data_IF_114827344057
#
_entry.id   IF_114827344057
#
_cell.length_a   1.000
_cell.length_b   1.000
_cell.length_c   1.000
_cell.angle_alpha   90.00
_cell.angle_beta   90.00
_cell.angle_gamma   90.00
#
_symmetry.space_group_name_H-M   'P 1'
#
loop_
_entity.id
_entity.type
_entity.pdbx_description
1 polymer ?
#
# COMPACT_ATOMS: atom_id res chain seq x y z
N UNK A 1 8.59 35.37 13.95
CA UNK A 1 7.64 34.50 13.19
C UNK A 1 8.29 33.46 13.04
N UNK A 2 7.73 32.34 13.52
CA UNK A 2 7.58 30.92 13.38
C UNK A 2 6.69 30.26 12.21
N UNK A 3 7.58 29.76 11.22
CA UNK A 3 7.06 28.98 10.20
C UNK A 3 7.28 27.75 10.60
N UNK A 4 6.33 27.12 10.79
CA UNK A 4 6.24 25.63 11.17
C UNK A 4 6.02 24.76 9.71
N UNK A 5 6.96 24.12 9.57
CA UNK A 5 7.29 23.17 8.85
C UNK A 5 6.85 22.28 8.82
N UNK A 6 5.84 21.47 8.52
CA UNK A 6 4.82 19.67 8.34
C UNK A 6 5.62 19.18 7.36
N UNK A 7 6.31 18.45 7.73
CA UNK A 7 6.83 17.25 6.79
C UNK A 7 7.63 16.26 6.89
N UNK A 8 7.01 15.73 8.39
CA UNK A 8 7.36 13.97 8.25
C UNK A 8 6.51 13.32 7.34
N UNK A 9 6.49 13.53 6.27
CA UNK A 9 5.91 12.92 4.80
C UNK A 9 7.12 11.53 4.99
N UNK A 10 6.96 10.14 6.38
CA UNK A 10 6.64 8.84 6.04
C UNK A 10 6.03 8.80 4.50
N UNK A 11 6.64 7.57 3.94
CA UNK A 11 6.19 7.38 2.62
C UNK A 11 4.66 6.92 2.89
N UNK A 12 3.57 7.42 2.55
CA UNK A 12 1.86 7.18 3.12
C UNK A 12 2.24 6.25 1.59
N UNK A 13 1.87 5.07 2.15
CA UNK A 13 1.58 4.21 1.21
C UNK A 13 0.45 4.02 0.48
N UNK A 14 0.54 4.60 -1.02
CA UNK A 14 -0.93 5.81 -1.65
C UNK A 14 -1.79 4.85 -1.75
N UNK A 15 -2.56 4.78 -0.59
CA UNK A 15 -3.53 3.33 -0.86
C UNK A 15 -4.69 3.69 -1.95
N UNK A 16 -4.62 4.97 -2.65
CA UNK A 16 -5.22 5.33 -3.78
C UNK A 16 -5.05 4.46 -5.15
N UNK A 17 -3.10 4.11 -5.16
CA UNK A 17 -2.64 3.63 -6.17
C UNK A 17 -2.80 1.89 -5.92
N UNK A 18 -3.37 1.68 -4.88
CA UNK A 18 -3.59 0.38 -4.05
C UNK A 18 -4.95 0.28 -4.74
N UNK A 19 -5.80 1.28 -4.43
CA UNK A 19 -7.63 1.19 -4.88
C UNK A 19 -7.44 1.15 -6.80
N UNK A 20 -6.51 1.51 -7.04
CA UNK A 20 -6.55 1.77 -8.75
C UNK A 20 -6.30 0.27 -8.84
N UNK A 21 -5.36 0.09 -8.38
CA UNK A 21 -4.95 -1.32 -9.13
C UNK A 21 -6.04 -2.77 -8.74
N UNK A 22 -6.64 -2.55 -7.78
CA UNK A 22 -7.82 -3.19 -7.15
C UNK A 22 -9.14 -3.38 -8.57
N UNK A 23 -9.24 -1.79 -8.72
CA UNK A 23 -10.15 -1.26 -9.59
C UNK A 23 -10.01 -1.36 -10.50
N UNK A 24 -8.35 -1.96 -11.36
CA UNK A 24 -8.36 -2.82 -12.65
C UNK A 24 -8.54 -3.94 -12.66
N UNK A 25 -8.11 -4.75 -11.40
CA UNK A 25 -8.19 -6.19 -11.20
C UNK A 25 -9.52 -6.59 -11.45
N UNK A 26 -10.37 -6.09 -10.90
CA UNK A 26 -11.71 -5.68 -10.89
C UNK A 26 -12.61 -5.91 -12.00
N UNK A 27 -11.98 -5.26 -12.93
CA UNK A 27 -12.01 -4.63 -14.04
C UNK A 27 -11.83 -5.73 -15.17
N UNK A 28 -11.30 -6.62 -14.82
CA UNK A 28 -10.35 -7.51 -15.80
C UNK A 28 -9.28 -7.05 -16.62
N UNK A 29 -9.07 -5.65 -16.26
CA UNK A 29 -7.75 -4.62 -17.18
C UNK A 29 -6.47 -4.85 -16.80
N UNK A 30 -5.94 -5.97 -15.76
CA UNK A 30 -4.94 -6.18 -15.26
C UNK A 30 -4.97 -7.58 -14.38
N UNK A 31 -4.06 -8.77 -14.56
CA UNK A 31 -3.59 -9.36 -13.57
C UNK A 31 -3.24 -9.64 -12.55
N UNK A 32 -3.43 -10.50 -11.75
CA UNK A 32 -2.78 -10.64 -9.94
C UNK A 32 -1.67 -10.16 -10.17
N UNK A 33 -0.87 -10.54 -11.19
CA UNK A 33 0.69 -10.45 -11.02
C UNK A 33 0.84 -9.13 -11.44
N UNK A 34 0.32 -8.78 -12.11
CA UNK A 34 0.93 -7.10 -12.08
C UNK A 34 0.27 -5.93 -10.95
N UNK A 35 -0.75 -6.36 -10.32
CA UNK A 35 -1.41 -5.85 -9.14
C UNK A 35 -0.30 -5.99 -7.75
N UNK A 36 0.25 -7.34 -7.74
CA UNK A 36 1.19 -7.31 -6.77
C UNK A 36 2.66 -7.23 -7.04
N UNK A 37 2.97 -6.83 -8.27
CA UNK A 37 3.66 -6.17 -8.77
C UNK A 37 4.05 -4.47 -8.57
N UNK A 38 2.73 -4.08 -8.77
CA UNK A 38 2.35 -2.53 -8.44
C UNK A 38 2.31 -2.48 -6.88
N UNK A 39 1.96 -3.16 -6.23
CA UNK A 39 1.48 -3.24 -4.91
C UNK A 39 3.33 -3.09 -4.36
N UNK A 40 4.14 -4.36 -4.68
CA UNK A 40 5.73 -4.67 -4.19
C UNK A 40 6.51 -2.88 -4.59
N UNK A 41 6.43 -2.55 -5.54
CA UNK A 41 6.75 -1.22 -6.29
C UNK A 41 6.66 -0.40 -5.19
N UNK A 42 5.50 -0.13 -4.26
CA UNK A 42 5.03 1.13 -3.53
C UNK A 42 5.30 0.71 -2.19
N UNK A 43 6.56 -0.45 -1.66
CA UNK A 43 6.80 -0.51 -0.88
C UNK A 43 6.09 -1.74 0.13
N UNK A 44 5.50 -2.42 -0.37
CA UNK A 44 4.45 -3.34 0.45
C UNK A 44 5.60 -4.87 -0.03
N UNK A 45 5.45 -6.05 1.16
CA UNK A 45 5.85 -6.96 1.18
C UNK A 45 5.07 -7.43 -0.06
N UNK A 46 5.52 -8.74 -0.53
CA UNK A 46 5.48 -9.38 -1.51
C UNK A 46 4.27 -10.65 -0.86
N UNK A 47 3.95 -10.33 0.13
CA UNK A 47 3.23 -11.41 1.22
C UNK A 47 1.85 -10.42 1.59
N UNK A 48 1.92 -9.16 1.90
CA UNK A 48 1.24 -7.87 1.64
C UNK A 48 0.34 -7.86 0.56
N UNK A 49 1.31 -7.88 -0.47
CA UNK A 49 0.51 -8.15 -1.70
C UNK A 49 -0.21 -8.82 -2.51
N UNK A 50 0.62 -10.05 -2.15
CA UNK A 50 -0.18 -11.02 -2.63
C UNK A 50 -1.20 -11.29 -1.66
N UNK A 51 -1.87 -11.16 -0.58
CA UNK A 51 -2.83 -10.82 0.29
C UNK A 51 -4.11 -9.92 -0.33
N UNK A 52 -3.40 -8.74 -0.61
CA UNK A 52 -4.20 -8.09 -1.17
C UNK A 52 -4.83 -8.21 -2.57
N UNK A 53 -3.70 -9.20 -3.28
CA UNK A 53 -4.67 -9.18 -4.90
C UNK A 53 -5.38 -10.57 -4.76
N UNK A 54 -5.12 -11.40 -3.84
CA UNK A 54 -6.27 -12.52 -3.51
C UNK A 54 -7.86 -12.29 -2.89
N UNK A 55 -7.59 -10.98 -1.69
CA UNK A 55 -9.13 -10.77 -1.12
C UNK A 55 -9.36 -9.66 -1.57
N UNK A 56 -8.83 -8.72 -1.93
CA UNK A 56 -9.46 -7.79 -2.66
C UNK A 56 -9.78 -6.53 -2.26
N UNK A 57 -8.93 -6.97 -0.46
CA UNK A 57 -9.04 -6.04 0.80
C UNK A 57 -7.71 -5.07 1.23
N UNK A 58 -7.57 -4.04 1.36
CA UNK A 58 -6.61 -4.13 1.88
C UNK A 58 -6.12 -3.99 3.05
N UNK A 59 -5.28 -4.93 3.70
CA UNK A 59 -5.35 -5.00 5.64
C UNK A 59 -5.25 -3.72 6.29
N UNK A 60 -5.42 -4.01 7.01
CA UNK A 60 -5.66 -2.94 8.61
C UNK A 60 -4.32 -2.73 9.20
N UNK A 61 -3.16 -3.04 8.54
CA UNK A 61 -1.69 -2.61 9.10
C UNK A 61 -1.06 -1.84 8.18
N UNK A 62 -1.79 -2.23 6.72
CA UNK A 62 -1.21 -1.06 5.86
C UNK A 62 -2.18 0.22 5.58
N UNK A 63 -3.54 0.35 6.12
CA UNK A 63 -4.31 1.35 6.22
C UNK A 63 -3.86 1.85 7.30
N UNK A 64 -3.34 1.55 8.77
CA UNK A 64 -3.60 2.00 9.84
C UNK A 64 -1.58 2.71 10.10
N UNK A 65 -0.53 2.36 9.35
CA UNK A 65 0.40 3.30 9.52
C UNK A 65 1.38 2.71 10.63
N UNK A 66 1.21 1.35 10.33
CA UNK A 66 2.03 0.52 11.59
C UNK A 66 3.59 1.25 12.15
N UNK A 67 3.42 1.92 12.53
CA UNK A 67 4.80 2.58 13.18
C UNK A 67 4.94 1.55 14.73
N UNK A 68 6.01 0.61 14.71
CA UNK A 68 5.84 0.12 15.29
C UNK A 68 6.18 -1.46 15.09
N UNK A 69 7.58 -1.61 14.75
CA UNK A 69 8.07 -3.23 16.57
C UNK A 69 9.34 -3.58 15.50
N UNK A 70 10.73 -2.57 15.79
CA UNK A 70 12.33 -3.39 16.17
C UNK A 70 12.94 -2.32 17.34
N UNK A 71 12.56 -2.93 18.21
CA UNK A 71 13.25 -2.81 19.57
C UNK A 71 13.51 -3.66 19.72
N UNK A 72 15.31 -4.53 19.65
CA UNK A 72 15.59 -5.16 19.86
C UNK A 72 16.93 -4.67 20.28
#
# INVERSE_FOLDING_TARGET
>A
MSKVRAGTGLPMVNIEVIKDALTLYEGNRISRWQVINRLVHLGLSADDANIIADRGTIPPHILGGHHGTLRK
#
